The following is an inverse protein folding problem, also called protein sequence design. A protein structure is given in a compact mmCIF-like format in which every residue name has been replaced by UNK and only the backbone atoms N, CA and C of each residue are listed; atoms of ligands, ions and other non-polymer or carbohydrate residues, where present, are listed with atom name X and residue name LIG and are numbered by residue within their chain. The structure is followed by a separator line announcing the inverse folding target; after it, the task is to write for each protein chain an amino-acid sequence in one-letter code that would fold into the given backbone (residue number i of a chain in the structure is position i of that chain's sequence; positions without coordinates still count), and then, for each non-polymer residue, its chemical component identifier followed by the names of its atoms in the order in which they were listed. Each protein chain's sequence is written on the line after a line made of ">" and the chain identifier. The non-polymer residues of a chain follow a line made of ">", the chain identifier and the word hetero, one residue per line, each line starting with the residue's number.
data_IF_036860579461
#
_entry.id   IF_036860579461
#
_cell.length_a   1.000
_cell.length_b   1.000
_cell.length_c   1.000
_cell.angle_alpha   90.00
_cell.angle_beta   90.00
_cell.angle_gamma   90.00
#
_symmetry.space_group_name_H-M   'P 1'
#
loop_
_entity.id
_entity.type
_entity.pdbx_description
1 polymer ?
#
# COMPACT_ATOMS: atom_id res chain seq x y z
N UNK A 1 15.17 -84.32 -30.92
CA UNK A 1 13.81 -83.46 -31.44
C UNK A 1 13.69 -82.17 -30.92
N UNK A 2 14.06 -80.88 -32.05
CA UNK A 2 14.51 -79.57 -31.14
C UNK A 2 13.28 -78.89 -30.82
N UNK A 3 13.10 -78.24 -29.44
CA UNK A 3 12.65 -77.22 -28.84
C UNK A 3 12.12 -76.15 -29.54
N UNK A 4 10.97 -75.99 -30.04
CA UNK A 4 10.45 -74.67 -30.23
C UNK A 4 10.50 -73.22 -29.61
N UNK A 5 10.72 -72.48 -30.17
CA UNK A 5 10.80 -70.94 -29.54
C UNK A 5 9.41 -70.07 -29.71
N UNK A 6 8.57 -70.12 -28.46
CA UNK A 6 7.92 -68.96 -28.87
C UNK A 6 7.99 -67.60 -28.82
N UNK A 7 7.74 -66.74 -30.12
CA UNK A 7 8.30 -65.27 -30.04
C UNK A 7 7.35 -64.21 -29.04
N UNK A 8 8.65 -63.22 -28.85
CA UNK A 8 8.13 -61.94 -27.97
C UNK A 8 7.60 -61.11 -28.11
N UNK A 9 6.45 -60.91 -27.98
CA UNK A 9 5.62 -59.58 -28.64
C UNK A 9 6.33 -58.22 -28.04
N UNK A 10 6.55 -57.17 -28.49
CA UNK A 10 6.94 -56.21 -28.10
C UNK A 10 6.13 -55.42 -26.72
N UNK A 11 6.22 -54.83 -26.04
CA UNK A 11 5.53 -54.59 -24.71
C UNK A 11 5.41 -52.48 -25.81
N UNK A 12 3.90 -52.54 -25.74
CA UNK A 12 3.58 -51.00 -26.13
C UNK A 12 3.98 -49.64 -25.19
N UNK A 13 4.79 -48.82 -25.45
CA UNK A 13 5.36 -47.99 -24.69
C UNK A 13 4.09 -46.64 -24.36
N UNK A 14 3.47 -46.94 -23.18
CA UNK A 14 2.74 -45.89 -22.38
C UNK A 14 3.49 -44.44 -22.54
N UNK A 15 2.82 -43.66 -23.35
CA UNK A 15 3.35 -42.22 -23.01
C UNK A 15 2.76 -41.14 -21.72
N UNK A 16 3.60 -41.06 -21.19
CA UNK A 16 3.19 -40.38 -20.13
C UNK A 16 2.14 -38.82 -20.64
N UNK A 17 1.06 -39.23 -19.88
CA UNK A 17 0.01 -38.22 -20.03
C UNK A 17 0.83 -36.57 -19.47
N UNK A 18 0.50 -35.79 -20.36
CA UNK A 18 1.10 -34.57 -19.67
C UNK A 18 -0.22 -33.80 -18.91
N UNK A 19 0.40 -33.91 -17.50
CA UNK A 19 -1.01 -33.10 -16.89
C UNK A 19 -1.26 -31.34 -17.83
N UNK A 20 -1.77 -31.05 -18.12
CA UNK A 20 -2.45 -29.81 -18.24
C UNK A 20 -2.89 -29.36 -17.55
N UNK A 21 -1.69 -28.01 -16.77
CA UNK A 21 -1.96 -27.43 -16.33
C UNK A 21 -3.36 -26.50 -16.20
N UNK A 22 -4.43 -26.93 -15.02
CA UNK A 22 -5.57 -26.10 -14.84
C UNK A 22 -5.75 -24.82 -15.56
N UNK A 23 -5.76 -24.65 -16.77
CA UNK A 23 -6.57 -22.48 -16.80
C UNK A 23 -6.90 -22.20 -15.29
N UNK A 24 -5.94 -21.48 -14.77
CA UNK A 24 -6.28 -20.57 -13.63
C UNK A 24 -7.54 -19.68 -13.74
N UNK A 25 -8.64 -20.18 -12.87
CA UNK A 25 -10.33 -19.38 -12.85
C UNK A 25 -9.64 -17.93 -12.70
N UNK A 26 -10.12 -17.15 -14.13
CA UNK A 26 -10.29 -15.86 -13.63
C UNK A 26 -10.96 -15.66 -12.46
N UNK A 27 -10.87 -14.33 -11.72
CA UNK A 27 -11.95 -14.27 -10.75
C UNK A 27 -12.74 -13.46 -11.05
N UNK A 28 -13.99 -14.05 -11.37
CA UNK A 28 -15.38 -12.91 -11.88
C UNK A 28 -14.95 -11.60 -11.07
N UNK A 29 -14.98 -11.11 -11.16
CA UNK A 29 -15.32 -9.42 -10.93
C UNK A 29 -14.09 -8.37 -11.20
N UNK A 30 -14.60 -6.80 -10.88
CA UNK A 30 -13.51 -5.80 -11.17
C UNK A 30 -12.65 -5.89 -11.29
N UNK A 31 -11.43 -5.81 -11.78
CA UNK A 31 -10.07 -5.39 -11.80
C UNK A 31 -9.38 -4.24 -11.07
N UNK A 32 -8.67 -3.86 -10.39
CA UNK A 32 -8.71 -2.72 -9.63
C UNK A 32 -6.92 -2.24 -9.66
N UNK A 33 -6.27 -1.30 -10.59
CA UNK A 33 -5.15 -0.98 -10.40
C UNK A 33 -5.46 0.28 -9.47
N UNK A 34 -4.28 -0.60 -8.54
CA UNK A 34 -3.32 0.16 -7.22
C UNK A 34 -2.26 1.04 -7.41
N UNK A 35 -2.14 1.86 -7.47
CA UNK A 35 -1.10 2.67 -7.36
C UNK A 35 -0.78 3.72 -5.94
N UNK A 36 0.38 3.33 -5.85
CA UNK A 36 0.68 4.29 -4.46
C UNK A 36 1.70 5.13 -4.98
N UNK A 37 1.32 6.37 -4.32
CA UNK A 37 2.61 7.69 -5.39
C UNK A 37 3.52 8.04 -3.94
N UNK A 38 4.41 7.78 -4.03
CA UNK A 38 5.53 8.14 -2.30
C UNK A 38 6.29 9.00 -3.18
N UNK A 39 6.90 10.19 -2.23
CA UNK A 39 7.91 10.95 -2.34
C UNK A 39 9.01 10.70 -3.28
N UNK A 40 9.45 9.49 -3.18
CA UNK A 40 10.68 8.78 -3.85
C UNK A 40 10.34 8.11 -4.57
N UNK A 41 9.19 7.18 -4.66
CA UNK A 41 8.86 6.35 -5.87
C UNK A 41 7.32 6.07 -6.20
N UNK A 42 6.96 6.10 -6.90
CA UNK A 42 5.39 5.58 -7.68
C UNK A 42 5.42 4.06 -8.04
N UNK A 43 4.81 2.89 -7.15
CA UNK A 43 4.14 1.76 -7.29
C UNK A 43 2.76 1.49 -7.98
N UNK A 44 2.76 0.60 -8.67
CA UNK A 44 1.33 0.52 -9.29
C UNK A 44 1.35 -1.18 -9.54
N UNK A 45 -0.08 -2.08 -8.84
CA UNK A 45 0.09 -3.15 -9.54
C UNK A 45 -1.17 -3.51 -10.06
N UNK A 46 -2.06 -4.70 -10.63
CA UNK A 46 -2.92 -4.67 -10.70
C UNK A 46 -3.64 -5.58 -10.03
N UNK A 47 -4.89 -5.52 -9.14
CA UNK A 47 -5.13 -6.67 -8.73
C UNK A 47 -7.52 -7.20 -8.78
N UNK A 48 -6.87 -8.45 -8.40
CA UNK A 48 -8.02 -8.93 -8.71
C UNK A 48 -9.23 -8.82 -7.91
N UNK A 49 -10.51 -9.56 -7.81
CA UNK A 49 -11.54 -8.75 -7.25
C UNK A 49 -11.25 -9.41 -5.51
N UNK A 50 -10.49 -10.27 -5.31
CA UNK A 50 -10.08 -10.90 -4.02
C UNK A 50 -8.88 -9.97 -3.78
N UNK A 51 -8.31 -9.23 -4.09
CA UNK A 51 -7.07 -8.33 -3.94
C UNK A 51 -5.65 -8.77 -4.34
N UNK A 52 -5.58 -10.06 -5.05
CA UNK A 52 -4.49 -10.65 -5.16
C UNK A 52 -4.18 -10.30 -6.38
N UNK A 53 -2.44 -9.54 -6.31
CA UNK A 53 -1.60 -8.82 -7.38
C UNK A 53 -1.42 -9.95 -8.82
N UNK A 54 -2.19 -9.48 -10.33
CA UNK A 54 -2.30 -9.93 -11.18
C UNK A 54 -0.89 -9.79 -12.00
N UNK A 55 -0.12 -8.97 -11.47
CA UNK A 55 1.07 -9.01 -12.27
C UNK A 55 2.45 -8.52 -11.10
N UNK A 56 3.47 -8.54 -11.09
CA UNK A 56 4.53 -7.76 -10.17
C UNK A 56 4.55 -6.65 -10.40
N UNK A 57 4.29 -6.31 -9.12
CA UNK A 57 4.33 -4.42 -9.05
C UNK A 57 5.60 -4.06 -9.31
N UNK A 58 5.25 -2.90 -10.36
CA UNK A 58 5.93 -2.01 -10.37
C UNK A 58 6.24 -0.94 -9.70
N UNK A 59 7.89 -0.33 -10.44
CA UNK A 59 7.94 1.02 -9.74
C UNK A 59 8.71 1.86 -10.09
N UNK A 60 9.08 3.18 -10.34
CA UNK A 60 9.54 4.03 -11.18
C UNK A 60 10.23 5.38 -10.15
N UNK A 61 11.15 5.79 -9.95
CA UNK A 61 11.57 6.95 -9.18
C UNK A 61 10.39 8.02 -9.33
N UNK A 62 10.40 8.82 -7.94
CA UNK A 62 9.40 10.10 -8.26
C UNK A 62 10.39 11.42 -8.69
N UNK A 63 10.13 12.08 -10.03
CA UNK A 63 10.98 13.25 -10.29
C UNK A 63 10.77 14.32 -9.11
N UNK A 64 12.31 14.76 -9.35
CA UNK A 64 12.26 15.84 -8.32
C UNK A 64 11.58 17.30 -9.21
N UNK A 65 10.79 17.98 -8.47
CA UNK A 65 10.12 19.04 -8.98
C UNK A 65 8.98 18.17 -10.03
N UNK A 66 8.33 17.05 -9.50
CA UNK A 66 7.38 16.67 -10.14
C UNK A 66 6.09 17.65 -9.97
N UNK A 67 5.28 17.59 -11.18
CA UNK A 67 3.89 18.64 -11.02
C UNK A 67 2.88 18.05 -11.69
N UNK A 68 1.72 18.22 -11.20
CA UNK A 68 0.30 17.25 -11.39
C UNK A 68 -0.04 16.38 -12.52
N UNK A 69 0.49 17.27 -13.59
CA UNK A 69 0.29 16.87 -15.28
C UNK A 69 1.31 16.10 -15.02
N UNK A 70 2.55 16.28 -14.52
CA UNK A 70 3.87 14.69 -15.06
C UNK A 70 3.67 14.07 -14.48
N UNK A 71 2.83 13.57 -12.72
CA UNK A 71 2.26 12.80 -12.44
C UNK A 71 1.45 11.96 -13.13
N UNK A 72 0.49 12.22 -14.09
CA UNK A 72 -0.70 11.99 -14.01
C UNK A 72 -0.29 10.90 -15.63
N UNK A 73 0.88 12.23 -16.52
CA UNK A 73 1.56 11.60 -17.35
C UNK A 73 2.15 10.09 -16.74
N UNK A 74 3.11 10.39 -15.81
CA UNK A 74 3.84 9.01 -15.32
C UNK A 74 3.01 7.67 -14.78
N UNK A 75 2.29 8.12 -14.00
CA UNK A 75 1.13 7.04 -13.84
C UNK A 75 0.69 6.46 -15.46
N UNK A 76 -0.19 7.07 -16.22
CA UNK A 76 -0.38 6.93 -17.47
C UNK A 76 0.66 6.23 -18.16
N UNK A 77 1.89 6.27 -18.32
CA UNK A 77 2.62 5.44 -18.48
C UNK A 77 3.43 4.39 -18.12
N UNK A 78 3.27 4.10 -17.08
CA UNK A 78 4.07 2.99 -16.07
C UNK A 78 2.51 2.09 -15.92
N UNK A 79 0.95 2.11 -16.37
CA UNK A 79 0.00 1.47 -16.39
C UNK A 79 0.06 0.62 -18.04
N UNK A 80 0.88 1.52 -18.91
CA UNK A 80 0.98 0.62 -20.32
C UNK A 80 1.35 -1.01 -20.04
N UNK A 81 2.51 -1.12 -19.19
CA UNK A 81 3.19 -2.16 -18.84
C UNK A 81 2.13 -3.28 -18.10
N UNK A 82 1.00 -3.06 -17.46
CA UNK A 82 0.13 -3.73 -16.60
C UNK A 82 -0.69 -4.94 -18.01
N UNK A 83 -1.35 -5.22 -16.95
CA UNK A 83 -2.55 -5.95 -17.43
C UNK A 83 -4.19 -5.12 -17.58
N UNK A 84 -4.70 -5.39 -18.21
CA UNK A 84 -6.05 -4.68 -18.43
C UNK A 84 -6.84 -4.65 -16.82
N UNK A 85 -7.71 -3.46 -16.55
CA UNK A 85 -8.20 -3.22 -15.14
C UNK A 85 -9.83 -2.26 -15.23
N UNK A 86 -10.26 -2.36 -14.86
CA UNK A 86 -11.78 -1.95 -14.97
C UNK A 86 -11.49 -0.83 -13.87
N UNK A 87 -11.45 -0.08 -12.79
CA UNK A 87 -11.26 0.90 -12.24
C UNK A 87 -9.70 0.97 -11.59
N UNK A 88 -9.79 2.37 -10.90
CA UNK A 88 -8.35 2.67 -10.12
C UNK A 88 -8.11 3.49 -9.07
N UNK A 89 -7.19 2.99 -8.28
CA UNK A 89 -7.40 3.76 -6.29
C UNK A 89 -5.51 3.70 -7.03
N UNK A 90 -5.74 5.26 -5.78
CA UNK A 90 -4.60 6.06 -5.59
C UNK A 90 -4.14 6.09 -4.81
N UNK A 91 -2.95 5.81 -4.09
CA UNK A 91 -2.75 6.22 -2.47
C UNK A 91 -2.09 7.43 -2.71
N UNK A 92 -1.99 8.79 -1.80
CA UNK A 92 -1.88 9.96 -1.98
C UNK A 92 -0.37 10.31 -1.37
N UNK A 93 0.69 11.17 -1.35
CA UNK A 93 1.44 11.41 -0.35
C UNK A 93 0.62 12.92 0.53
N UNK A 94 -0.27 12.74 0.91
CA UNK A 94 -0.78 14.03 1.61
C UNK A 94 -2.22 14.01 1.62
N UNK A 95 -2.89 15.00 1.71
CA UNK A 95 -4.41 15.32 2.24
C UNK A 95 -5.23 15.11 0.92
N UNK A 96 -6.33 14.72 0.55
CA UNK A 96 -6.92 14.43 -0.60
C UNK A 96 -8.66 14.34 -0.17
N UNK A 97 -9.44 15.30 -0.73
CA UNK A 97 -11.04 15.40 -0.41
C UNK A 97 -11.52 15.59 -1.35
N UNK A 98 -12.34 14.57 -1.84
CA UNK A 98 -13.12 14.19 -2.60
C UNK A 98 -12.38 14.18 -4.17
N UNK A 99 -11.22 13.61 -3.85
CA UNK A 99 -10.50 13.50 -5.18
C UNK A 99 -9.81 14.81 -5.73
N UNK A 100 -9.64 15.74 -4.54
CA UNK A 100 -8.84 16.73 -4.89
C UNK A 100 -7.60 16.94 -4.11
N UNK A 101 -6.69 17.58 -4.50
CA UNK A 101 -5.37 17.43 -3.59
C UNK A 101 -5.84 18.49 -2.36
N UNK A 102 -5.04 18.94 -1.02
CA UNK A 102 -4.99 19.69 -0.65
C UNK A 102 -3.76 20.18 0.09
N UNK A 103 -3.12 19.22 -0.02
CA UNK A 103 -1.64 19.35 0.74
C UNK A 103 -0.63 17.93 -0.14
N UNK A 104 0.75 18.17 -0.31
CA UNK A 104 1.35 16.92 -0.52
C UNK A 104 2.68 17.44 -0.33
N UNK A 105 3.07 17.51 1.16
CA UNK A 105 4.33 17.92 1.53
C UNK A 105 5.52 17.12 0.89
N UNK A 106 5.59 16.01 0.24
CA UNK A 106 6.43 15.45 0.05
C UNK A 106 6.78 15.96 -1.21
N UNK A 107 5.61 16.68 -2.37
CA UNK A 107 6.04 16.51 -3.81
C UNK A 107 6.26 17.98 -4.08
N UNK A 108 5.13 19.30 -3.28
CA UNK A 108 5.18 20.38 -3.33
C UNK A 108 3.85 20.76 -3.74
N UNK A 109 3.41 21.09 -1.85
CA UNK A 109 1.67 21.41 -1.17
C UNK A 109 1.09 23.11 -2.76
N UNK A 110 2.10 23.92 -2.52
CA UNK A 110 1.72 24.73 -3.69
C UNK A 110 0.88 24.54 -4.79
N UNK A 111 2.07 24.28 -5.27
CA UNK A 111 2.05 22.87 -6.54
C UNK A 111 0.85 22.44 -7.35
N UNK A 112 0.18 21.34 -5.54
CA UNK A 112 -0.78 20.32 -5.79
C UNK A 112 -1.91 20.62 -5.44
N UNK A 113 -2.24 21.69 -4.60
CA UNK A 113 -3.02 22.25 -3.62
C UNK A 113 -4.34 22.90 -5.09
N UNK A 114 -5.30 21.93 -4.78
CA UNK A 114 -6.40 22.03 -5.75
C UNK A 114 -6.48 21.31 -6.87
N UNK A 115 -5.27 20.74 -7.12
CA UNK A 115 -5.63 19.99 -8.60
C UNK A 115 -6.26 18.41 -8.13
N UNK A 116 -7.63 18.76 -9.32
CA UNK A 116 -8.53 17.42 -9.32
C UNK A 116 -8.12 16.10 -9.61
N UNK A 117 -7.35 15.61 -9.16
CA UNK A 117 -6.58 14.18 -9.20
C UNK A 117 -7.08 12.76 -9.73
N UNK A 118 -8.29 13.15 -9.03
CA UNK A 118 -9.16 12.07 -9.71
C UNK A 118 -9.42 11.93 -11.05
N UNK A 119 -10.42 13.33 -11.26
CA UNK A 119 -10.88 13.42 -12.26
C UNK A 119 -9.89 13.77 -13.49
N UNK A 120 -8.90 14.45 -13.46
CA UNK A 120 -7.32 14.06 -13.97
C UNK A 120 -7.24 12.73 -15.20
N UNK A 121 -7.12 12.24 -13.63
CA UNK A 121 -6.41 10.29 -13.89
C UNK A 121 -7.70 9.47 -14.68
N UNK A 122 -9.09 10.04 -13.95
CA UNK A 122 -10.31 9.65 -15.02
C UNK A 122 -10.34 9.90 -16.64
N UNK A 123 -9.96 10.74 -16.63
CA UNK A 123 -9.90 11.56 -17.99
C UNK A 123 -9.10 10.84 -18.48
N UNK A 124 -7.67 10.91 -18.01
CA UNK A 124 -6.21 10.36 -19.33
C UNK A 124 -6.41 8.64 -19.14
N UNK A 125 -6.95 8.02 -18.38
CA UNK A 125 -7.27 6.31 -18.26
C UNK A 125 -8.55 6.05 -18.76
N UNK A 126 -9.74 6.87 -18.88
CA UNK A 126 -10.84 6.42 -19.36
C UNK A 126 -11.53 5.24 -18.34
N UNK A 127 -11.14 5.73 -17.16
CA UNK A 127 -11.72 4.23 -16.23
C UNK A 127 -12.14 5.28 -14.91
N UNK A 128 -13.04 4.97 -13.93
CA UNK A 128 -13.25 5.31 -12.60
C UNK A 128 -12.23 5.41 -11.54
N UNK A 129 -12.06 6.60 -10.86
CA UNK A 129 -10.40 6.74 -9.98
C UNK A 129 -11.14 7.25 -8.78
N UNK A 130 -10.53 6.35 -7.63
CA UNK A 130 -10.67 6.76 -6.58
C UNK A 130 -9.27 7.46 -6.11
N UNK A 131 -8.95 8.45 -5.16
CA UNK A 131 -7.70 9.14 -4.94
C UNK A 131 -8.51 9.34 -3.29
N UNK A 132 -6.94 8.70 -2.42
CA UNK A 132 -7.14 8.90 -0.56
C UNK A 132 -5.70 8.95 -0.47
N UNK A 133 -5.34 9.57 0.91
CA UNK A 133 -4.59 9.49 1.11
C UNK A 133 -3.14 8.31 1.24
N UNK A 134 -2.18 8.20 1.37
CA UNK A 134 -1.09 6.83 1.12
C UNK A 134 -1.83 6.07 2.55
N UNK A 135 -1.15 6.65 3.23
CA UNK A 135 -1.56 5.95 4.86
C UNK A 135 -3.53 5.27 4.93
N UNK A 136 -3.92 6.20 4.88
CA UNK A 136 -5.03 5.98 4.47
C UNK A 136 -5.75 4.44 3.72
N UNK A 137 -5.02 4.69 2.85
CA UNK A 137 -5.31 3.09 1.74
C UNK A 137 -4.30 1.79 3.01
N UNK A 138 -3.09 2.15 3.07
CA UNK A 138 -2.43 1.26 3.67
C UNK A 138 -3.39 0.75 4.86
N UNK A 139 -3.85 1.38 5.79
CA UNK A 139 -5.09 0.94 6.47
C UNK A 139 -5.91 0.67 6.87
N UNK A 140 -6.72 0.82 5.50
CA UNK A 140 -7.75 -0.23 4.82
C UNK A 140 -7.24 -1.60 4.31
N UNK A 141 -5.97 -1.59 4.53
CA UNK A 141 -5.61 -3.38 4.13
C UNK A 141 -4.99 -3.69 5.59
N UNK A 142 -4.88 -3.30 6.45
CA UNK A 142 -4.63 -3.75 7.66
C UNK A 142 -6.05 -4.04 8.56
N UNK A 143 -6.97 -2.85 9.03
CA UNK A 143 -7.72 -2.55 9.61
C UNK A 143 -8.85 -3.93 9.68
N UNK A 144 -9.44 -5.00 10.98
CA UNK A 144 -10.03 -5.69 10.98
C UNK A 144 -11.30 -5.41 10.84
N UNK A 145 -11.60 -4.14 11.16
CA UNK A 145 -13.52 -3.54 11.49
C UNK A 145 -13.71 -3.96 12.94
N UNK A 146 -13.29 -4.01 13.45
CA UNK A 146 -13.81 -3.78 15.28
C UNK A 146 -13.54 -2.52 15.95
N UNK A 147 -14.36 -1.65 16.41
CA UNK A 147 -14.15 -0.80 17.18
C UNK A 147 -13.13 0.31 16.87
N UNK A 148 -12.45 0.92 17.81
CA UNK A 148 -11.40 1.93 17.37
C UNK A 148 -10.05 1.41 16.66
N UNK A 149 -9.62 1.73 15.39
CA UNK A 149 -8.36 0.70 14.72
C UNK A 149 -7.37 2.10 14.42
N UNK A 150 -6.51 2.05 14.77
CA UNK A 150 -5.33 3.59 14.64
C UNK A 150 -4.01 3.21 13.15
N UNK A 151 -3.94 3.33 12.11
CA UNK A 151 -2.88 3.38 11.44
C UNK A 151 -2.00 3.87 11.39
N UNK A 152 -0.32 3.25 11.69
CA UNK A 152 0.94 4.95 11.96
C UNK A 152 1.29 4.25 11.02
N UNK A 153 1.99 5.14 9.51
CA UNK A 153 3.38 4.50 9.04
C UNK A 153 4.60 5.27 8.71
N UNK A 154 5.91 4.54 9.34
CA UNK A 154 6.99 4.64 10.19
C UNK A 154 7.52 4.60 8.52
N UNK A 155 8.51 5.57 7.83
CA UNK A 155 8.93 5.90 6.33
C UNK A 155 10.20 7.24 6.64
N UNK A 156 10.00 7.50 5.85
CA UNK A 156 10.79 8.94 5.09
C UNK A 156 10.07 10.17 5.80
N UNK A 157 8.40 10.03 6.06
CA UNK A 157 8.07 10.58 7.24
C UNK A 157 7.17 9.37 8.06
N UNK A 158 6.03 10.24 8.42
CA UNK A 158 4.90 9.53 9.45
C UNK A 158 3.56 10.11 9.11
N UNK A 159 2.98 8.69 8.59
CA UNK A 159 1.77 9.03 8.30
C UNK A 159 0.45 8.29 9.11
N UNK A 160 -0.39 8.72 9.34
CA UNK A 160 -1.29 8.35 9.95
C UNK A 160 -3.01 7.94 9.64
N UNK A 161 -3.94 6.96 9.73
CA UNK A 161 -5.17 6.87 9.63
C UNK A 161 -5.64 6.17 11.22
N UNK A 162 -7.54 6.60 11.09
CA UNK A 162 -8.29 6.05 11.90
C UNK A 162 -9.47 5.35 11.35
N UNK A 163 -9.79 4.62 11.93
CA UNK A 163 -11.24 3.58 11.56
C UNK A 163 -11.79 3.52 12.71
N UNK A 164 -13.06 3.53 12.52
CA UNK A 164 -13.69 2.95 13.40
C UNK A 164 -15.26 2.39 12.90
N UNK A 165 -15.13 0.85 13.55
CA UNK A 165 -15.82 -0.10 12.61
C UNK A 165 -15.55 -0.38 11.51
N UNK A 166 -13.79 -0.20 10.92
CA UNK A 166 -13.60 -0.33 9.77
C UNK A 166 -13.94 0.47 8.96
N UNK A 167 -14.55 1.97 8.96
CA UNK A 167 -14.76 2.93 8.31
C UNK A 167 -13.65 4.05 8.86
N UNK A 168 -12.93 4.45 7.48
CA UNK A 168 -12.20 5.47 7.65
C UNK A 168 -13.12 6.88 8.16
N UNK A 169 -12.24 6.99 9.34
CA UNK A 169 -12.45 8.02 10.29
C UNK A 169 -11.74 9.76 9.62
N UNK A 170 -12.57 10.80 10.25
CA UNK A 170 -11.36 12.11 9.66
C UNK A 170 -10.07 11.78 9.39
N UNK A 171 -9.31 12.38 8.35
CA UNK A 171 -7.87 12.47 8.03
C UNK A 171 -6.87 12.92 9.14
N UNK A 172 -6.13 12.69 9.96
CA UNK A 172 -5.39 12.99 10.94
C UNK A 172 -3.56 13.41 10.34
N UNK A 173 -3.36 14.61 10.16
CA UNK A 173 -2.07 15.25 9.90
C UNK A 173 -1.23 15.46 10.86
N UNK A 174 -0.88 13.86 11.74
CA UNK A 174 -0.35 13.64 13.18
C UNK A 174 1.44 14.09 12.71
N UNK A 175 1.64 13.53 11.58
CA UNK A 175 3.31 14.01 11.31
C UNK A 175 3.83 15.80 11.64
N UNK A 176 2.58 16.52 11.79
CA UNK A 176 3.07 17.78 12.20
C UNK A 176 2.71 18.43 13.13
N UNK A 177 1.78 17.10 14.06
CA UNK A 177 1.37 18.00 15.30
C UNK A 177 2.87 17.69 16.93
N UNK A 178 2.73 18.54 17.54
CA UNK A 178 4.33 18.48 18.59
C UNK A 178 4.05 17.58 19.22
N UNK A 179 4.75 16.33 19.34
CA UNK A 179 5.02 15.02 20.14
C UNK A 179 5.99 15.49 21.76
N UNK A 180 6.70 15.90 21.32
CA UNK A 180 7.99 16.23 22.38
C UNK A 180 8.95 16.72 22.21
N UNK A 181 9.72 17.40 23.33
CA UNK A 181 10.78 18.96 23.29
C UNK A 181 10.08 19.97 22.23
N UNK A 182 9.02 20.37 21.91
CA UNK A 182 8.65 21.31 20.71
C UNK A 182 9.04 20.57 19.37
N UNK A 183 9.19 18.91 19.25
CA UNK A 183 9.23 18.90 18.10
C UNK A 183 7.83 17.82 17.46
N UNK A 184 8.06 18.20 16.58
CA UNK A 184 6.40 16.81 15.75
C UNK A 184 6.88 15.35 15.97
N UNK A 185 6.00 14.90 15.53
CA UNK A 185 5.86 13.48 15.59
C UNK A 185 6.68 12.83 14.45
N UNK A 186 6.43 13.64 12.94
CA UNK A 186 7.54 13.26 11.79
C UNK A 186 9.21 13.64 12.63
N UNK A 187 9.72 14.88 12.94
CA UNK A 187 11.19 15.06 13.86
C UNK A 187 11.38 14.03 14.25
N UNK A 188 10.95 13.19 15.20
CA UNK A 188 11.49 12.67 16.21
C UNK A 188 10.95 11.05 15.90
N UNK A 189 10.42 10.30 14.95
CA UNK A 189 9.92 8.96 14.11
C UNK A 189 10.02 9.17 12.96
N UNK A 190 10.40 10.23 12.15
CA UNK A 190 10.52 10.01 10.59
C UNK A 190 11.71 9.03 10.25
N UNK A 191 12.43 9.18 8.68
CA UNK A 191 13.95 8.41 8.57
C UNK A 191 14.81 9.15 9.44
N UNK A 192 15.20 10.35 8.95
CA UNK A 192 16.12 11.30 9.57
C UNK A 192 16.41 11.12 11.22
N UNK A 193 15.17 11.31 11.66
CA UNK A 193 15.23 10.81 13.33
C UNK A 193 16.09 9.57 13.61
N UNK A 194 15.56 8.27 13.35
CA UNK A 194 16.09 6.95 13.03
C UNK A 194 17.60 7.01 12.55
N UNK A 195 18.06 7.69 11.72
CA UNK A 195 19.36 7.85 11.11
C UNK A 195 20.45 8.68 11.80
N UNK A 196 19.94 9.33 13.08
CA UNK A 196 20.87 10.56 13.43
C UNK A 196 20.61 9.68 15.19
N UNK A 197 19.48 8.72 15.29
CA UNK A 197 19.54 8.21 16.62
C UNK A 197 19.77 7.15 17.17
N UNK A 198 20.07 6.35 15.91
CA UNK A 198 20.09 4.48 15.97
C UNK A 198 18.80 4.01 16.06
N UNK A 199 18.50 2.82 15.73
CA UNK A 199 17.38 1.76 16.01
C UNK A 199 16.76 1.97 17.31
N UNK A 200 17.76 1.41 18.68
CA UNK A 200 17.69 1.69 19.44
C UNK A 200 16.57 2.56 20.56
N UNK A 201 17.43 3.75 20.22
CA UNK A 201 16.52 5.16 20.35
C UNK A 201 15.89 5.71 19.69
N UNK A 202 15.95 5.19 18.73
CA UNK A 202 14.37 5.70 17.94
C UNK A 202 13.30 4.93 18.22
N UNK A 203 13.72 3.34 18.95
CA UNK A 203 12.53 2.29 19.25
C UNK A 203 11.93 2.80 20.68
N UNK A 204 12.54 3.26 21.14
CA UNK A 204 12.07 4.02 22.70
C UNK A 204 11.12 4.97 22.48
N UNK A 205 11.56 6.15 20.95
CA UNK A 205 10.32 7.10 20.92
C UNK A 205 9.20 6.50 20.68
N UNK A 206 9.29 5.97 19.57
CA UNK A 206 8.48 4.76 19.02
C UNK A 206 7.22 4.28 20.01
N UNK A 207 7.40 3.64 21.06
CA UNK A 207 6.56 3.66 22.01
C UNK A 207 6.26 4.61 22.87
N UNK A 208 7.60 5.86 23.43
CA UNK A 208 6.43 6.57 23.98
C UNK A 208 5.12 7.32 22.72
N UNK A 209 5.35 7.25 21.69
CA UNK A 209 4.26 7.72 20.68
C UNK A 209 3.05 6.33 20.50
N UNK A 210 3.44 5.73 20.93
CA UNK A 210 2.21 4.60 21.21
C UNK A 210 1.57 4.66 22.29
N UNK A 211 2.21 5.10 23.43
CA UNK A 211 1.42 5.49 24.96
C UNK A 211 1.00 7.27 24.45
N UNK A 212 1.35 7.78 23.91
CA UNK A 212 0.30 8.99 23.39
C UNK A 212 -0.60 8.64 22.61
N UNK A 213 -0.34 7.78 21.58
CA UNK A 213 -1.74 7.90 20.85
C UNK A 213 -3.16 6.89 21.53
N UNK A 214 -2.30 6.17 22.60
CA UNK A 214 -3.59 4.91 23.08
C UNK A 214 -3.93 6.17 24.07
N UNK A 215 -3.55 7.18 25.51
CA UNK A 215 -3.91 8.10 25.66
C UNK A 215 -5.18 9.11 24.79
N UNK A 216 -4.16 9.12 23.55
CA UNK A 216 -5.17 10.44 22.66
C UNK A 216 -6.63 9.77 22.12
N UNK A 217 -6.62 8.45 21.62
CA UNK A 217 -7.77 8.17 20.49
C UNK A 217 -8.45 6.99 21.67
N UNK A 218 -7.78 6.16 22.30
CA UNK A 218 -8.19 4.76 22.81
C UNK A 218 -8.41 3.75 22.11
N UNK A 219 -7.67 3.39 21.24
CA UNK A 219 -7.46 2.99 19.92
C UNK A 219 -7.56 1.38 20.64
N UNK A 220 -8.43 0.53 19.99
CA UNK A 220 -8.20 -1.03 20.44
C UNK A 220 -6.90 -1.86 19.74
N UNK A 221 -6.65 -1.73 18.48
CA UNK A 221 -5.87 -1.61 18.18
C UNK A 221 -4.99 -0.91 17.27
N UNK A 222 -3.58 -0.66 17.13
CA UNK A 222 -2.17 0.19 16.47
C UNK A 222 -1.70 -1.11 15.67
N UNK A 223 -1.95 -0.35 14.24
CA UNK A 223 -1.21 -1.02 13.55
C UNK A 223 0.30 -0.53 13.25
N UNK A 224 1.35 -0.54 12.72
CA UNK A 224 2.61 -0.08 12.09
C UNK A 224 3.35 -0.68 10.98
N UNK A 225 2.91 0.08 9.95
CA UNK A 225 3.27 -0.09 8.67
C UNK A 225 4.92 1.32 8.37
N UNK A 226 5.19 0.62 7.25
CA UNK A 226 5.79 1.81 6.45
C UNK A 226 7.17 0.97 6.16
N UNK A 227 8.29 1.46 5.46
CA UNK A 227 9.53 0.74 5.38
C UNK A 227 10.39 0.59 6.75
N UNK A 228 10.16 0.98 7.58
CA UNK A 228 11.26 1.55 9.40
C UNK A 228 10.16 0.65 9.92
N UNK A 229 8.99 0.48 9.61
CA UNK A 229 8.68 -0.60 10.70
C UNK A 229 9.36 -1.66 11.13
N UNK A 230 9.78 -2.58 10.02
CA UNK A 230 10.72 -3.51 10.69
C UNK A 230 11.98 -3.52 11.11
N UNK A 231 12.39 -2.17 11.33
CA UNK A 231 13.55 -2.01 12.40
C UNK A 231 13.48 -1.74 13.75
N UNK A 232 11.89 -1.96 14.00
CA UNK A 232 11.99 -1.49 15.88
C UNK A 232 12.55 -2.90 16.27
N UNK A 233 13.29 -2.65 17.01
CA UNK A 233 13.97 -3.80 18.21
C UNK A 233 13.84 -4.05 18.93
N UNK A 234 12.22 -4.41 19.30
CA UNK A 234 11.70 -4.52 20.85
C UNK A 234 9.97 -5.67 20.10
N UNK A 235 9.75 -6.28 21.54
CA UNK A 235 8.27 -6.28 21.67
C UNK A 235 7.63 -5.20 21.69
N UNK A 236 6.66 -5.64 21.13
CA UNK A 236 5.00 -4.46 20.49
C UNK A 236 4.04 -5.19 21.60
N UNK A 237 3.53 -4.30 22.02
CA UNK A 237 2.24 -4.43 23.26
C UNK A 237 1.03 -5.33 22.95
N UNK A 238 0.39 -6.43 22.88
CA UNK A 238 -0.49 -7.00 22.44
C UNK A 238 -1.51 -6.39 21.09
N UNK A 239 -1.99 -5.49 21.75
CA UNK A 239 -2.80 -4.47 21.01
C UNK A 239 -2.00 -3.59 19.91
N UNK A 240 -0.85 -4.11 19.34
CA UNK A 240 0.21 -3.10 18.60
C UNK A 240 0.69 -4.56 17.78
N UNK A 241 0.59 -4.26 16.52
CA UNK A 241 0.70 -5.16 15.37
C UNK A 241 1.54 -4.58 14.41
N UNK A 242 2.64 -5.25 13.59
CA UNK A 242 3.01 -4.34 12.09
C UNK A 242 2.20 -5.10 11.02
N UNK A 243 2.31 -3.88 10.30
CA UNK A 243 1.83 -4.41 8.97
C UNK A 243 2.76 -4.04 7.78
N UNK A 244 2.88 -5.36 6.63
CA UNK A 244 3.47 -5.82 5.64
C UNK A 244 3.64 -4.34 4.68
N UNK A 245 4.23 -4.21 4.44
CA UNK A 245 4.75 -2.98 3.40
C UNK A 245 3.77 -3.47 1.57
N UNK A 246 3.29 -4.25 1.54
CA UNK A 246 2.23 -4.45 0.55
C UNK A 246 0.99 -4.42 0.39
N UNK A 247 0.20 -3.29 2.10
CA UNK A 247 -0.68 -2.92 2.45
C UNK A 247 -0.88 -1.75 1.53
N UNK A 248 0.14 -0.60 1.01
CA UNK A 248 -0.41 0.14 0.49
C UNK A 248 -1.06 -0.28 -1.45
N UNK A 249 -0.96 -1.41 -1.40
CA UNK A 249 -1.00 -1.63 -3.13
C UNK A 249 -2.46 -2.78 -2.54
N UNK A 250 -2.40 -3.20 -1.84
CA UNK A 250 -3.96 -4.52 -1.17
C UNK A 250 -5.10 -3.33 -0.76
N UNK A 251 -4.66 -2.50 0.41
CA UNK A 251 -5.68 -0.96 0.16
C UNK A 251 -6.48 -0.58 -0.74
N UNK A 252 -6.40 -0.35 -1.34
CA UNK A 252 -6.62 -0.35 -3.03
C UNK A 252 -7.72 -0.97 -3.39
N UNK A 253 -8.26 -1.68 -3.03
CA UNK A 253 -9.50 -2.83 -3.63
C UNK A 253 -10.68 -2.09 -2.32
N UNK A 254 -9.97 -2.09 -1.00
CA UNK A 254 -11.31 -1.67 0.05
C UNK A 254 -11.25 -0.47 -0.37
N UNK A 255 -11.19 0.72 -0.99
CA UNK A 255 -11.82 2.11 -1.38
C UNK A 255 -12.88 1.42 -2.68
N UNK A 256 -13.43 0.66 -3.04
CA UNK A 256 -14.32 0.66 -3.87
C UNK A 256 -15.82 -0.33 -3.11
N UNK A 257 -14.97 -0.95 -1.49
CA UNK A 257 -16.20 -1.66 -0.49
C UNK A 257 -16.97 -0.50 0.37
#
# INVERSE_FOLDING_TARGET
>A
MPRTATPITPRRAVRPRVRRTSARRTSVGPRTLAVDVGGSHVKASVLDARGRMLHDRLRVDTPVGLTPGRLVGLIANLVKQLPRFDRVSVGFPGVVRNGVVRTAPNLDTDRFRGFRLAAALTRRLGKPVRVENDADVQGLAAVRGKGVEMVITLGTGLGSSIFVDGKLGPHLELAHHVFRKNKTYEEELGEVARAENGNRKWTKRVHQAIESLRDLTNFDHLYIGGGNARLLDTELPPDVSLVENTAGILGGIRLWQ
#
